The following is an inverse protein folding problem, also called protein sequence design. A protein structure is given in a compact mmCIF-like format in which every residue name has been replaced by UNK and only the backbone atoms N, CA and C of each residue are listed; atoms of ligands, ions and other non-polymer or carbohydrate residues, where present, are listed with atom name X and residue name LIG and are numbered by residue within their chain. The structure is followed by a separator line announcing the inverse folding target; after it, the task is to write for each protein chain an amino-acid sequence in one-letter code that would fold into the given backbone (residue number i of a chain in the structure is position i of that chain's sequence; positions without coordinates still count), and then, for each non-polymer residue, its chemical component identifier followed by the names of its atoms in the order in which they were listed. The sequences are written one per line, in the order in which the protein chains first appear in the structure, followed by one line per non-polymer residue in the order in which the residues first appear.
data_IF_246287194232
#
_entry.id   IF_246287194232
#
_cell.length_a   1.000
_cell.length_b   1.000
_cell.length_c   1.000
_cell.angle_alpha   90.00
_cell.angle_beta   90.00
_cell.angle_gamma   90.00
#
_symmetry.space_group_name_H-M   'P 1'
#
loop_
_entity.id
_entity.type
_entity.pdbx_description
1 polymer ?
#
# COMPACT_ATOMS: atom_id res chain seq x y z
N UNK A 1 -17.79 -30.72 -37.86
CA UNK A 1 -16.64 -29.41 -38.33
C UNK A 1 -16.88 -28.32 -37.21
N UNK A 2 -16.24 -28.88 -36.60
CA UNK A 2 -15.85 -27.42 -35.08
C UNK A 2 -14.43 -26.05 -35.65
N UNK A 3 -14.98 -25.34 -35.93
CA UNK A 3 -13.56 -24.12 -35.82
C UNK A 3 -13.42 -23.93 -34.63
N UNK A 4 -12.33 -23.97 -33.97
CA UNK A 4 -11.20 -23.45 -33.25
C UNK A 4 -10.51 -22.37 -33.84
N UNK A 5 -11.19 -21.73 -33.90
CA UNK A 5 -9.93 -20.15 -34.12
C UNK A 5 -9.67 -19.85 -32.87
N UNK A 6 -8.12 -20.52 -32.72
CA UNK A 6 -6.57 -20.14 -32.05
C UNK A 6 -6.54 -18.85 -31.80
N UNK A 7 -6.13 -17.89 -31.00
CA UNK A 7 -6.58 -16.48 -30.75
C UNK A 7 -4.70 -16.35 -30.67
N UNK A 8 -4.02 -16.69 -31.66
CA UNK A 8 -2.27 -16.30 -31.71
C UNK A 8 -2.34 -15.36 -30.69
N UNK A 9 -0.87 -15.48 -29.42
CA UNK A 9 -0.84 -14.90 -29.08
C UNK A 9 0.42 -13.67 -29.69
N UNK A 10 0.44 -13.61 -30.87
CA UNK A 10 1.74 -12.65 -31.46
C UNK A 10 0.58 -11.28 -31.56
N UNK A 11 -0.22 -10.70 -31.41
CA UNK A 11 -1.15 -10.04 -31.64
C UNK A 11 -1.54 -9.37 -30.33
N UNK A 12 -1.31 -9.28 -29.42
CA UNK A 12 -1.12 -8.42 -28.06
C UNK A 12 -0.32 -7.38 -28.36
N UNK A 13 0.03 -6.26 -29.34
CA UNK A 13 0.83 -4.81 -29.13
C UNK A 13 0.58 -4.49 -28.06
N UNK A 14 1.66 -4.94 -27.01
CA UNK A 14 2.18 -4.33 -26.22
C UNK A 14 2.23 -2.13 -26.30
N UNK A 15 1.24 -1.65 -26.23
CA UNK A 15 1.28 -0.42 -25.95
C UNK A 15 2.66 0.03 -25.71
N UNK A 16 4.01 0.99 -26.15
CA UNK A 16 4.92 1.38 -26.02
C UNK A 16 4.31 2.63 -24.63
N UNK A 17 4.63 2.88 -23.43
CA UNK A 17 4.29 3.43 -22.78
C UNK A 17 4.87 4.95 -22.79
N UNK A 18 3.99 5.58 -22.76
CA UNK A 18 4.43 7.17 -22.84
C UNK A 18 5.12 8.03 -21.63
N UNK A 19 6.19 8.70 -21.80
CA UNK A 19 7.19 8.53 -20.92
C UNK A 19 7.62 10.62 -21.55
N UNK A 20 7.59 11.27 -20.68
CA UNK A 20 8.27 12.10 -20.69
C UNK A 20 9.86 12.99 -19.45
N UNK A 21 10.81 13.09 -19.73
CA UNK A 21 11.71 12.84 -18.83
C UNK A 21 11.31 13.91 -18.11
N UNK A 22 11.36 13.98 -16.53
CA UNK A 22 11.34 14.57 -15.50
C UNK A 22 9.78 14.84 -14.68
N UNK A 23 9.38 14.66 -15.99
CA UNK A 23 7.34 14.79 -15.74
C UNK A 23 7.33 13.79 -14.83
N UNK A 24 5.96 13.99 -14.69
CA UNK A 24 5.17 12.93 -13.60
C UNK A 24 4.56 11.71 -14.26
N UNK A 25 4.73 10.51 -13.76
CA UNK A 25 4.12 9.09 -14.02
C UNK A 25 3.18 8.97 -12.96
N UNK A 26 2.10 8.71 -13.36
CA UNK A 26 1.01 8.03 -12.43
C UNK A 26 1.26 6.62 -12.58
N UNK A 27 1.65 5.75 -11.34
CA UNK A 27 1.76 3.92 -11.25
C UNK A 27 0.94 3.48 -10.38
N UNK A 28 0.21 2.49 -10.98
CA UNK A 28 -0.96 1.75 -10.35
C UNK A 28 -0.58 0.30 -10.51
N UNK A 29 -0.39 -0.41 -9.19
CA UNK A 29 -0.61 -2.02 -9.12
C UNK A 29 -1.92 -2.84 -8.47
N UNK A 30 -2.41 -3.50 -9.53
CA UNK A 30 -3.65 -4.48 -8.61
C UNK A 30 -2.43 -5.74 -8.44
N UNK A 31 -3.50 -6.45 -7.03
CA UNK A 31 -3.06 -7.97 -7.26
C UNK A 31 -4.11 -8.71 -8.23
N UNK A 32 -3.39 -10.14 -7.85
CA UNK A 32 -4.17 -10.83 -8.72
C UNK A 32 -5.36 -11.21 -8.53
N UNK A 33 -6.69 -11.10 -9.20
CA UNK A 33 -8.04 -10.80 -8.63
C UNK A 33 -8.49 -10.23 -7.96
N UNK A 34 -8.02 -9.08 -7.10
CA UNK A 34 -8.13 -8.02 -6.40
C UNK A 34 -7.88 -8.44 -5.22
N UNK A 35 -6.92 -9.89 -4.63
CA UNK A 35 -6.86 -10.50 -3.36
C UNK A 35 -6.32 -9.45 -2.75
N UNK A 36 -6.75 -8.86 -0.77
CA UNK A 36 -6.10 -8.12 -0.60
C UNK A 36 -4.68 -8.48 0.07
N UNK A 37 -3.78 -7.99 0.20
CA UNK A 37 -2.68 -8.43 0.36
C UNK A 37 -1.67 -7.84 1.62
N UNK A 38 -2.47 -6.37 1.99
CA UNK A 38 -2.54 -5.69 3.12
C UNK A 38 -2.88 -6.02 4.57
N UNK A 39 -2.80 -7.19 5.16
CA UNK A 39 -3.72 -7.65 6.44
C UNK A 39 -3.26 -6.79 7.75
N UNK A 40 -1.81 -6.52 7.94
CA UNK A 40 -1.62 -5.99 9.28
C UNK A 40 -0.69 -4.71 8.66
N UNK A 41 -0.61 -4.09 10.30
CA UNK A 41 0.69 -2.78 9.78
C UNK A 41 2.17 -3.82 9.47
N UNK A 42 2.65 -5.20 9.94
CA UNK A 42 3.74 -5.19 9.43
C UNK A 42 4.27 -5.56 7.86
N UNK A 43 2.66 -5.67 7.30
CA UNK A 43 2.85 -5.76 5.29
C UNK A 43 2.68 -4.48 5.27
N UNK A 44 2.21 -3.96 5.29
CA UNK A 44 2.48 -2.03 4.78
C UNK A 44 3.95 -1.67 5.21
N UNK A 45 4.79 -2.16 6.26
CA UNK A 45 5.62 -1.11 6.95
C UNK A 45 6.69 -1.86 5.75
N UNK A 46 6.52 -3.61 5.69
CA UNK A 46 7.61 -4.12 4.60
C UNK A 46 7.53 -3.24 3.56
N UNK A 47 6.39 -3.12 2.73
CA UNK A 47 6.08 -2.74 1.86
C UNK A 47 6.84 -1.28 0.97
N UNK A 48 6.59 -0.39 2.55
CA UNK A 48 7.23 1.10 2.52
C UNK A 48 8.52 1.03 2.42
N UNK A 49 9.05 0.12 3.75
CA UNK A 49 10.46 0.04 3.43
C UNK A 49 11.54 -0.03 2.05
N UNK A 50 10.63 -1.00 1.46
CA UNK A 50 11.39 -1.56 0.76
C UNK A 50 11.19 -0.59 -0.52
N UNK A 51 10.32 -0.06 -0.81
CA UNK A 51 9.59 0.84 -1.60
C UNK A 51 10.72 2.11 -1.65
N UNK A 52 11.10 2.85 -0.20
CA UNK A 52 11.36 3.76 -0.07
C UNK A 52 12.85 3.55 -0.12
N UNK A 53 13.59 2.15 0.19
CA UNK A 53 15.31 2.30 -0.21
C UNK A 53 15.43 2.27 -1.60
N UNK A 54 14.70 1.11 -2.15
CA UNK A 54 14.95 1.26 -3.85
C UNK A 54 14.82 2.59 -4.60
N UNK A 55 13.19 3.47 -4.02
CA UNK A 55 13.03 4.59 -4.80
C UNK A 55 14.51 5.70 -4.75
N UNK A 56 15.28 5.35 -3.81
CA UNK A 56 16.49 6.34 -3.74
C UNK A 56 17.33 5.44 -4.64
N UNK A 57 17.91 4.39 -4.60
CA UNK A 57 18.72 3.08 -4.93
C UNK A 57 18.41 3.63 -6.90
N UNK A 58 17.29 4.19 -7.40
CA UNK A 58 16.90 4.01 -8.70
C UNK A 58 16.73 5.26 -9.40
N UNK A 59 17.22 6.45 -8.00
CA UNK A 59 16.92 8.02 -8.10
C UNK A 59 15.68 8.41 -9.14
N UNK A 60 14.57 7.78 -8.20
CA UNK A 60 13.70 7.56 -8.37
C UNK A 60 12.55 8.92 -7.47
N UNK A 61 12.16 9.72 -7.87
CA UNK A 61 11.83 10.87 -6.87
C UNK A 61 10.05 10.53 -6.83
N UNK A 62 9.36 10.17 -5.39
CA UNK A 62 8.37 9.86 -5.42
C UNK A 62 7.30 11.11 -4.91
N UNK A 63 6.02 11.34 -5.54
CA UNK A 63 5.64 13.12 -5.09
C UNK A 63 4.57 12.22 -4.16
N UNK A 64 3.93 11.01 -4.23
CA UNK A 64 2.63 10.87 -3.52
C UNK A 64 2.65 9.45 -3.64
N UNK A 65 2.28 8.51 -2.80
CA UNK A 65 1.95 6.89 -2.61
C UNK A 65 0.85 6.52 -1.54
N UNK A 66 0.12 5.87 -1.85
CA UNK A 66 -1.09 5.32 -1.48
C UNK A 66 -1.03 3.58 -1.26
N UNK A 67 -0.89 2.89 0.02
CA UNK A 67 -1.13 2.04 -0.11
C UNK A 67 -3.04 1.16 0.32
N UNK A 68 -3.46 0.53 -0.59
CA UNK A 68 -4.73 0.14 -0.57
C UNK A 68 -4.96 -1.43 -0.03
N UNK A 69 -6.05 -1.69 0.23
CA UNK A 69 -5.54 -3.09 0.91
C UNK A 69 -5.58 -4.27 -0.27
N UNK A 70 -5.22 -3.79 -1.86
CA UNK A 70 -5.61 -4.56 -2.82
C UNK A 70 -4.82 -4.33 -4.12
N UNK A 71 -4.40 -2.95 -3.53
CA UNK A 71 -3.73 -2.24 -4.73
C UNK A 71 -2.99 -0.68 -4.10
N UNK A 72 -1.69 -0.97 -5.35
CA UNK A 72 -1.04 0.56 -4.76
C UNK A 72 -1.19 1.79 -5.86
N UNK A 73 -1.01 2.78 -5.63
CA UNK A 73 -0.91 3.83 -6.24
C UNK A 73 0.60 4.94 -5.81
N UNK A 74 0.83 5.33 -6.65
CA UNK A 74 2.14 6.22 -6.91
C UNK A 74 2.31 7.23 -8.16
N UNK A 75 2.69 8.58 -7.55
CA UNK A 75 3.27 9.14 -8.48
C UNK A 75 4.65 9.66 -8.52
N UNK A 76 5.34 9.11 -9.53
CA UNK A 76 6.87 8.76 -9.68
C UNK A 76 7.63 9.96 -11.01
N UNK A 77 8.66 10.31 -10.35
CA UNK A 77 9.28 11.04 -11.29
C UNK A 77 10.56 10.71 -11.63
N UNK A 78 11.34 10.92 -12.44
CA UNK A 78 12.77 10.64 -13.10
C UNK A 78 13.28 10.71 -13.98
N UNK A 79 14.44 10.99 -14.37
CA UNK A 79 15.21 11.27 -15.81
C UNK A 79 14.76 10.34 -17.03
N UNK A 80 15.23 8.89 -16.43
CA UNK A 80 14.65 8.10 -17.67
C UNK A 80 13.74 6.99 -16.86
N UNK A 81 12.77 6.35 -18.17
CA UNK A 81 11.65 5.38 -17.91
C UNK A 81 11.96 3.87 -17.59
N UNK A 82 13.72 3.62 -17.57
CA UNK A 82 14.22 2.59 -17.14
C UNK A 82 14.46 2.19 -15.86
N UNK A 83 14.21 3.44 -15.29
CA UNK A 83 15.16 3.85 -13.69
C UNK A 83 13.51 3.57 -13.20
N UNK A 84 12.26 3.87 -13.77
CA UNK A 84 11.15 3.84 -12.94
C UNK A 84 10.57 2.20 -13.26
N UNK A 85 10.66 1.45 -14.34
CA UNK A 85 10.66 0.58 -14.91
C UNK A 85 11.30 -0.85 -14.00
N UNK A 86 12.56 -0.47 -13.66
CA UNK A 86 13.59 -1.40 -12.52
C UNK A 86 13.00 -1.05 -11.55
N UNK A 87 13.15 -0.15 -10.99
CA UNK A 87 12.61 0.53 -9.45
C UNK A 87 10.89 -0.77 -9.36
N UNK A 88 9.89 -0.77 -10.39
CA UNK A 88 8.60 -0.76 -9.86
C UNK A 88 8.57 -2.66 -9.87
N UNK A 89 9.56 -3.05 -10.86
CA UNK A 89 9.65 -4.37 -11.32
C UNK A 89 10.81 -5.31 -9.66
N UNK A 90 11.65 -4.16 -9.19
CA UNK A 90 12.73 -4.79 -8.13
C UNK A 90 11.52 -4.59 -6.54
N UNK A 91 10.97 -3.60 -6.58
CA UNK A 91 10.24 -3.22 -5.26
C UNK A 91 9.39 -4.48 -5.35
N UNK A 92 8.83 -4.83 -6.07
CA UNK A 92 7.50 -5.75 -6.52
C UNK A 92 8.11 -7.53 -5.97
N UNK A 93 8.97 -8.09 -6.96
CA UNK A 93 9.36 -8.88 -6.76
C UNK A 93 9.96 -9.01 -5.31
N UNK A 94 10.78 -7.88 -5.03
CA UNK A 94 11.65 -8.22 -3.08
C UNK A 94 10.27 -8.32 -2.62
N UNK A 95 9.16 -7.31 -2.33
CA UNK A 95 8.30 -7.59 -1.49
C UNK A 95 7.05 -9.06 -1.53
N UNK A 96 7.53 -9.48 -2.71
CA UNK A 96 6.39 -10.54 -3.36
C UNK A 96 7.60 -11.82 -2.51
N UNK A 97 8.63 -12.07 -2.71
CA UNK A 97 9.96 -12.78 -2.04
C UNK A 97 9.25 -12.50 -0.72
N UNK A 98 9.71 -11.30 -0.08
CA UNK A 98 9.59 -11.68 1.77
C UNK A 98 8.15 -12.01 2.32
N UNK A 99 7.31 -11.55 1.53
CA UNK A 99 5.49 -12.05 1.74
C UNK A 99 5.60 -13.37 1.67
N UNK A 100 6.03 -13.98 0.96
CA UNK A 100 5.57 -15.36 0.26
C UNK A 100 6.44 -16.00 1.50
N UNK A 101 7.84 -15.88 1.87
CA UNK A 101 8.61 -16.24 2.34
C UNK A 101 8.29 -15.87 4.22
N UNK A 102 7.11 -15.45 4.52
CA UNK A 102 7.07 -15.13 5.69
C UNK A 102 5.99 -16.13 6.55
N UNK A 103 5.28 -16.55 5.44
CA UNK A 103 3.76 -17.01 5.57
C UNK A 103 3.95 -18.94 4.94
N UNK A 104 5.36 -19.13 4.08
CA UNK A 104 5.79 -20.49 3.50
C UNK A 104 4.45 -20.33 2.12
N UNK A 105 4.23 -19.53 1.32
CA UNK A 105 3.35 -19.10 0.29
C UNK A 105 4.26 -19.07 -1.33
N UNK A 106 3.98 -19.11 -2.19
CA UNK A 106 4.38 -19.78 -3.52
C UNK A 106 3.36 -18.81 -4.37
N UNK A 107 4.05 -18.22 -5.77
CA UNK A 107 3.54 -17.64 -6.28
C UNK A 107 3.46 -15.92 -6.55
N UNK A 108 2.86 -15.14 -7.81
CA UNK A 108 2.87 -13.85 -7.59
C UNK A 108 1.94 -13.31 -6.67
N UNK A 109 1.29 -12.06 -6.88
CA UNK A 109 0.71 -11.34 -5.68
C UNK A 109 0.40 -10.33 -6.52
N UNK A 110 0.86 -9.42 -7.03
CA UNK A 110 0.84 -8.97 -8.21
C UNK A 110 0.65 -9.38 -9.95
N UNK A 111 -0.46 -8.41 -10.46
CA UNK A 111 -0.28 -8.54 -12.10
C UNK A 111 0.81 -8.53 -12.77
N UNK A 112 1.58 -9.13 -13.74
CA UNK A 112 2.99 -9.29 -14.28
C UNK A 112 2.99 -7.60 -14.61
N UNK A 113 2.12 -6.77 -15.49
CA UNK A 113 1.90 -5.66 -15.63
C UNK A 113 1.72 -4.90 -14.65
N UNK A 114 2.33 -3.64 -14.47
CA UNK A 114 1.96 -2.10 -13.60
C UNK A 114 1.43 -1.33 -14.75
N UNK A 115 -0.03 -0.39 -14.46
CA UNK A 115 -0.96 0.39 -15.30
C UNK A 115 -0.01 2.06 -14.92
N UNK A 116 0.13 2.41 -15.75
CA UNK A 116 1.16 3.52 -16.12
C UNK A 116 0.24 4.87 -16.60
N UNK A 117 -0.25 6.20 -16.30
CA UNK A 117 -0.22 7.25 -16.67
C UNK A 117 0.62 8.83 -17.09
N UNK A 118 1.27 8.75 -18.06
CA UNK A 118 1.74 10.27 -18.04
C UNK A 118 1.13 11.63 -17.20
N UNK A 119 1.86 12.21 -16.58
CA UNK A 119 1.08 13.32 -16.17
C UNK A 119 1.71 14.59 -16.34
N UNK A 120 1.92 15.24 -17.38
CA UNK A 120 2.30 16.52 -18.20
C UNK A 120 1.69 17.58 -17.10
N UNK A 121 2.69 18.45 -17.10
CA UNK A 121 2.10 20.29 -16.44
C UNK A 121 1.13 20.09 -14.82
N UNK A 122 1.40 20.80 -14.09
CA UNK A 122 1.33 21.33 -12.89
C UNK A 122 -0.45 21.10 -12.48
N UNK A 123 -1.62 21.35 -13.65
CA UNK A 123 -2.92 20.67 -13.18
C UNK A 123 -3.08 19.33 -13.29
N UNK A 124 -2.42 18.45 -14.07
CA UNK A 124 -2.41 17.19 -14.29
C UNK A 124 -1.88 16.51 -12.78
N UNK A 125 -0.70 16.84 -12.80
CA UNK A 125 -0.09 16.74 -11.55
C UNK A 125 -1.04 16.67 -10.05
N UNK A 126 -1.27 18.14 -9.61
CA UNK A 126 -2.55 18.28 -8.85
C UNK A 126 -3.54 17.42 -8.39
N UNK A 127 -4.23 17.23 -9.47
CA UNK A 127 -5.29 16.68 -9.74
C UNK A 127 -5.01 14.99 -9.67
N UNK A 128 -3.95 14.18 -9.69
CA UNK A 128 -3.27 12.92 -9.53
C UNK A 128 -3.25 13.24 -8.06
N UNK A 129 -2.44 14.05 -7.43
CA UNK A 129 -2.09 14.21 -5.81
C UNK A 129 -3.18 14.28 -5.68
N UNK A 130 -4.37 14.70 -5.83
CA UNK A 130 -5.77 14.79 -4.79
C UNK A 130 -6.26 13.27 -5.36
N UNK A 131 -6.25 12.69 -6.20
CA UNK A 131 -7.14 11.34 -6.22
C UNK A 131 -6.42 10.64 -5.72
N UNK A 132 -4.68 10.66 -5.82
CA UNK A 132 -3.99 9.40 -4.43
C UNK A 132 -4.07 9.64 -3.27
N UNK A 133 -4.21 10.78 -2.80
CA UNK A 133 -4.71 11.27 -1.60
C UNK A 133 -6.33 11.00 -1.08
N UNK A 134 -6.88 10.90 -2.17
CA UNK A 134 -8.50 10.54 -1.75
C UNK A 134 -8.98 9.36 -2.04
N UNK A 135 -8.18 8.57 -2.71
CA UNK A 135 -8.68 7.12 -2.44
C UNK A 135 -8.93 6.31 -1.53
N UNK A 136 -8.28 6.30 0.15
CA UNK A 136 -9.24 5.81 1.14
C UNK A 136 -10.41 6.39 1.77
N UNK A 137 -10.31 7.85 1.48
CA UNK A 137 -11.98 8.49 1.75
C UNK A 137 -13.07 7.66 0.74
N UNK A 138 -12.55 7.82 -0.35
CA UNK A 138 -13.74 7.17 -1.67
C UNK A 138 -13.79 5.94 -1.46
N UNK A 139 -12.89 5.06 -0.47
CA UNK A 139 -13.00 3.49 0.22
C UNK A 139 -13.26 3.75 1.70
N UNK A 140 -14.15 4.67 1.54
CA UNK A 140 -14.77 4.92 3.51
C UNK A 140 -13.68 4.32 5.05
N UNK A 141 -12.50 4.44 4.24
CA UNK A 141 -11.48 4.01 5.17
C UNK A 141 -11.03 5.13 6.19
N UNK A 142 -11.36 6.63 5.68
CA UNK A 142 -11.44 7.47 6.92
C UNK A 142 -12.49 8.84 5.76
N UNK A 143 -12.54 10.02 6.92
CA UNK A 143 -13.36 11.04 6.73
C UNK A 143 -12.43 12.33 5.77
N UNK A 144 -11.43 12.09 5.93
CA UNK A 144 -10.31 12.94 5.62
C UNK A 144 -9.06 12.25 4.84
N UNK A 145 -7.80 12.86 3.62
CA UNK A 145 -6.80 11.79 3.13
C UNK A 145 -5.96 11.70 4.45
N UNK A 146 -5.84 12.69 4.93
CA UNK A 146 -5.03 12.67 6.09
C UNK A 146 -4.87 12.26 7.58
N UNK A 147 -5.97 11.61 7.73
CA UNK A 147 -6.43 10.78 8.35
C UNK A 147 -6.51 9.44 7.70
N UNK A 148 -5.77 8.58 7.02
CA UNK A 148 -5.25 7.43 6.70
C UNK A 148 -3.51 7.33 6.55
N UNK A 149 -3.06 6.85 7.42
CA UNK A 149 -1.74 6.79 7.58
C UNK A 149 -1.20 6.05 6.47
N UNK A 150 -1.81 4.85 5.20
CA UNK A 150 -0.96 4.61 4.38
C UNK A 150 -0.87 5.03 3.42
N UNK A 151 -1.54 7.07 3.29
CA UNK A 151 -1.00 7.63 2.01
C UNK A 151 0.37 8.69 2.37
N UNK A 152 0.67 8.25 3.89
CA UNK A 152 1.37 9.46 4.42
C UNK A 152 1.80 10.55 4.69
N UNK A 153 -0.10 11.48 3.81
CA UNK A 153 0.09 12.83 4.17
C UNK A 153 0.30 13.38 5.16
N UNK A 154 -0.28 12.86 6.54
CA UNK A 154 -0.20 13.26 7.44
C UNK A 154 1.69 13.26 8.00
N UNK A 155 2.34 12.98 7.64
CA UNK A 155 3.82 12.86 8.23
C UNK A 155 5.06 13.93 7.00
N UNK A 156 3.85 14.60 6.20
CA UNK A 156 3.86 16.09 5.67
C UNK A 156 4.60 17.38 6.90
N UNK A 157 3.53 16.90 7.39
CA UNK A 157 3.64 17.96 8.26
C UNK A 157 3.70 17.53 10.46
N UNK A 158 3.29 16.80 10.89
CA UNK A 158 3.91 16.17 12.05
C UNK A 158 4.36 14.62 12.21
N UNK A 159 5.53 14.79 13.05
CA UNK A 159 6.13 13.78 12.88
C UNK A 159 5.76 12.17 13.95
N UNK A 160 4.51 12.62 14.50
CA UNK A 160 3.72 11.17 15.28
C UNK A 160 2.34 11.28 14.88
N UNK A 161 1.83 11.58 14.12
CA UNK A 161 0.51 12.01 13.87
C UNK A 161 -1.03 11.09 13.97
N UNK A 162 -0.08 9.94 13.86
CA UNK A 162 -0.79 8.89 14.75
C UNK A 162 -1.10 8.24 16.37
N UNK A 163 0.55 8.46 17.01
CA UNK A 163 0.74 7.94 17.91
C UNK A 163 0.63 8.94 19.27
N UNK A 164 0.32 8.80 19.95
CA UNK A 164 0.83 10.17 21.25
C UNK A 164 1.38 10.63 21.46
N UNK A 165 2.17 11.73 21.68
CA UNK A 165 3.79 12.07 22.25
C UNK A 165 3.63 11.70 23.22
N UNK A 166 5.04 11.06 24.10
CA UNK A 166 5.49 10.77 24.91
C UNK A 166 6.82 11.07 25.32
N UNK A 167 7.42 12.19 26.14
CA UNK A 167 8.83 12.42 26.43
C UNK A 167 9.86 11.14 26.36
N UNK A 168 10.79 11.32 25.67
CA UNK A 168 11.62 10.06 25.55
C UNK A 168 12.20 9.21 26.85
N UNK A 169 12.57 10.18 27.75
CA UNK A 169 12.35 9.58 29.19
C UNK A 169 11.57 8.24 29.54
N UNK A 170 10.48 8.70 29.09
CA UNK A 170 9.28 7.72 29.74
C UNK A 170 9.15 5.86 28.50
N UNK A 171 10.42 6.47 27.58
CA UNK A 171 10.28 4.87 26.32
C UNK A 171 10.49 3.62 27.14
N UNK A 172 10.41 2.41 27.01
CA UNK A 172 10.90 1.55 27.41
C UNK A 172 11.98 0.78 26.81
N UNK A 173 13.00 0.20 27.32
CA UNK A 173 14.14 -0.20 27.01
C UNK A 173 13.59 -1.26 25.60
N UNK A 174 12.86 -1.72 25.52
CA UNK A 174 12.06 -2.75 24.36
C UNK A 174 12.22 -1.48 23.66
N UNK A 175 11.16 -0.44 23.73
CA UNK A 175 10.85 0.20 21.96
C UNK A 175 12.41 1.35 22.18
N UNK A 176 13.56 1.75 23.10
CA UNK A 176 14.41 1.94 22.73
C UNK A 176 15.16 1.29 21.59
N UNK A 177 15.47 -0.01 22.09
CA UNK A 177 16.50 -0.94 20.93
C UNK A 177 15.46 -1.00 19.65
N UNK A 178 14.04 -1.44 19.57
CA UNK A 178 13.21 -1.10 18.15
C UNK A 178 13.60 -0.01 17.34
N UNK A 179 13.77 0.78 17.86
CA UNK A 179 13.83 2.65 17.55
C UNK A 179 15.57 2.76 16.86
N UNK A 180 16.62 1.80 17.85
CA UNK A 180 17.57 2.09 17.31
C UNK A 180 18.23 0.60 16.40
N UNK A 181 17.88 -0.33 16.03
CA UNK A 181 17.31 -1.42 15.07
C UNK A 181 16.58 -0.75 13.67
N UNK A 182 15.29 -0.05 14.18
CA UNK A 182 15.45 0.37 12.46
C UNK A 182 16.54 1.59 12.02
N UNK A 183 16.54 2.47 12.88
CA UNK A 183 17.40 3.46 12.47
C UNK A 183 18.87 2.98 11.89
N UNK A 184 18.93 1.72 12.47
CA UNK A 184 20.33 0.99 12.12
C UNK A 184 20.28 0.36 10.46
N UNK A 185 19.21 0.18 9.90
CA UNK A 185 18.90 -0.77 9.16
C UNK A 185 18.58 0.46 8.04
N UNK A 186 17.92 1.61 8.60
CA UNK A 186 18.02 3.13 7.69
C UNK A 186 19.47 3.19 7.46
N UNK A 187 20.26 3.69 8.58
CA UNK A 187 21.61 3.95 8.04
C UNK A 187 22.10 3.17 6.91
N UNK A 188 21.81 1.65 6.98
CA UNK A 188 22.86 1.11 5.98
C UNK A 188 21.94 0.99 5.09
N UNK A 189 21.30 1.22 4.46
CA UNK A 189 20.33 1.78 2.61
C UNK A 189 19.26 -0.05 3.05
N UNK A 190 19.11 -0.55 4.07
CA UNK A 190 18.34 -1.32 3.94
C UNK A 190 17.14 -1.08 4.60
N UNK A 191 16.27 -2.24 3.97
CA UNK A 191 14.46 -2.23 4.06
C UNK A 191 14.48 -2.89 5.44
N UNK A 192 13.06 -3.11 6.01
CA UNK A 192 12.89 -3.91 7.03
C UNK A 192 12.37 -5.17 6.39
N UNK A 193 12.69 -6.42 7.30
CA UNK A 193 11.78 -8.06 6.83
C UNK A 193 10.66 -7.96 7.32
N UNK A 194 10.24 -8.91 7.66
CA UNK A 194 9.28 -9.63 8.31
C UNK A 194 9.58 -9.78 9.59
N UNK A 195 10.60 -10.66 9.64
CA UNK A 195 11.10 -11.20 10.82
C UNK A 195 11.52 -9.92 11.96
N UNK A 196 12.58 -8.76 10.42
CA UNK A 196 12.70 -7.68 11.67
C UNK A 196 11.51 -6.82 12.63
N UNK A 197 10.68 -6.77 11.59
CA UNK A 197 9.22 -5.81 12.07
C UNK A 197 8.44 -6.94 13.21
N UNK A 198 8.21 -7.75 13.07
CA UNK A 198 7.51 -9.16 14.04
C UNK A 198 8.42 -8.84 15.24
N UNK A 199 9.95 -8.96 15.09
CA UNK A 199 10.85 -8.78 16.81
C UNK A 199 10.57 -8.09 17.51
N UNK A 200 10.51 -6.93 16.51
CA UNK A 200 10.14 -5.20 17.25
C UNK A 200 9.26 -5.42 18.04
N UNK A 201 8.01 -5.34 17.20
CA UNK A 201 6.61 -5.32 17.30
C UNK A 201 5.85 -6.26 18.81
N UNK A 202 6.71 -7.66 18.53
CA UNK A 202 5.61 -8.47 19.14
C UNK A 202 6.29 -8.15 21.14
N UNK A 203 6.79 -7.34 20.98
CA UNK A 203 7.25 -7.19 22.58
C UNK A 203 6.47 -5.58 23.27
N UNK A 204 6.15 -5.10 22.77
CA UNK A 204 5.80 -3.74 22.57
C UNK A 204 4.40 -3.55 23.05
N UNK A 205 3.69 -2.68 23.86
CA UNK A 205 2.11 -2.35 23.96
C UNK A 205 1.77 -1.77 22.60
N UNK A 206 0.70 -1.76 22.78
CA UNK A 206 -0.03 -0.83 21.45
C UNK A 206 0.66 0.59 20.87
N UNK A 207 0.06 1.01 22.34
CA UNK A 207 1.04 2.91 22.32
C UNK A 207 2.28 2.68 21.71
N UNK A 208 3.22 1.72 22.19
CA UNK A 208 4.55 1.54 22.18
C UNK A 208 4.51 1.62 20.37
N UNK A 209 3.94 0.33 20.07
CA UNK A 209 3.71 -0.19 18.84
C UNK A 209 3.38 1.55 17.52
N UNK A 210 2.18 2.29 18.26
CA UNK A 210 1.87 2.77 17.05
C UNK A 210 3.03 3.98 17.28
N UNK A 211 3.69 4.33 18.42
CA UNK A 211 5.10 5.02 18.50
C UNK A 211 5.89 4.68 17.21
N UNK A 212 6.33 3.41 17.60
CA UNK A 212 7.44 2.86 16.16
C UNK A 212 7.10 3.23 15.15
N UNK A 213 5.67 2.62 14.45
CA UNK A 213 5.08 2.96 13.94
C UNK A 213 5.49 4.17 13.12
N UNK A 214 5.22 5.75 13.56
CA UNK A 214 5.27 6.60 13.22
C UNK A 214 6.61 6.68 13.16
N UNK A 215 7.51 6.46 14.09
CA UNK A 215 9.05 6.80 13.62
C UNK A 215 9.68 5.57 12.68
N UNK A 216 9.09 4.69 12.17
CA UNK A 216 9.50 4.27 10.89
C UNK A 216 9.10 4.74 9.75
N UNK A 217 7.89 5.13 9.67
CA UNK A 217 7.65 5.90 8.22
C UNK A 217 8.06 7.12 8.31
N UNK A 218 8.31 7.68 9.40
CA UNK A 218 8.91 9.32 9.33
C UNK A 218 10.68 8.89 8.93
N UNK A 219 11.52 7.94 9.55
CA UNK A 219 12.71 7.56 8.84
C UNK A 219 12.77 7.20 7.70
N UNK A 220 11.61 7.03 6.82
CA UNK A 220 11.89 5.77 5.09
C UNK A 220 11.37 6.77 4.81
N UNK A 221 10.59 7.76 5.09
CA UNK A 221 9.77 9.01 4.34
C UNK A 221 9.90 9.06 2.67
N UNK A 222 9.49 8.26 1.55
CA UNK A 222 9.94 8.49 0.14
C UNK A 222 10.12 9.98 -0.48
N UNK A 223 9.00 10.59 0.31
CA UNK A 223 8.64 11.59 -0.60
C UNK A 223 8.88 12.67 -0.61
N UNK A 224 9.67 13.19 -2.00
CA UNK A 224 10.03 14.48 -2.27
C UNK A 224 9.09 15.57 -1.94
N UNK A 225 8.98 15.80 -0.95
CA UNK A 225 8.42 17.31 0.25
C UNK A 225 8.22 18.51 -1.16
N UNK A 226 10.25 18.76 -1.56
CA UNK A 226 9.96 20.63 -2.08
C UNK A 226 9.07 20.15 -3.01
N UNK A 227 9.78 18.91 -4.00
CA UNK A 227 8.98 18.83 -5.66
C UNK A 227 7.39 18.93 -5.15
N UNK A 228 6.96 18.21 -4.37
CA UNK A 228 5.55 18.28 -4.09
C UNK A 228 4.86 19.29 -3.89
N UNK A 229 5.22 20.53 -2.84
CA UNK A 229 5.02 21.45 -2.75
C UNK A 229 5.03 22.77 -3.61
N UNK A 230 6.29 22.13 -5.10
CA UNK A 230 6.46 23.47 -5.68
C UNK A 230 4.83 23.42 -6.55
N UNK A 231 4.11 22.27 -6.61
CA UNK A 231 2.85 22.65 -7.26
C UNK A 231 1.80 23.34 -6.64
N UNK A 232 2.18 23.28 -5.25
CA UNK A 232 1.15 24.15 -4.18
C UNK A 232 1.66 25.41 -3.25
N UNK A 233 0.47 26.09 -3.26
CA UNK A 233 1.06 26.99 -2.45
C UNK A 233 1.79 26.86 -0.60
N UNK A 234 0.85 25.88 -0.31
CA UNK A 234 1.27 25.14 1.20
C UNK A 234 0.82 23.75 1.61
N UNK A 235 0.99 23.03 1.80
CA UNK A 235 0.50 21.53 2.37
C UNK A 235 -0.60 22.25 2.89
N UNK A 236 -1.87 23.24 3.70
CA UNK A 236 -2.99 23.70 3.88
C UNK A 236 -3.83 23.67 2.50
N UNK A 237 -2.97 24.09 1.13
CA UNK A 237 -3.82 24.42 0.32
C UNK A 237 -3.98 23.14 -0.22
N UNK A 238 -2.43 22.26 -0.33
CA UNK A 238 -3.10 20.44 -1.07
C UNK A 238 -4.15 20.01 -0.43
N UNK A 239 -4.18 19.90 0.68
CA UNK A 239 -5.38 19.48 1.77
C UNK A 239 -6.46 19.58 1.39
N UNK A 240 -6.70 21.34 1.42
CA UNK A 240 -8.10 21.68 1.08
C UNK A 240 -8.39 21.15 -0.56
N UNK A 241 -7.78 21.02 -1.18
CA UNK A 241 -8.12 20.77 -2.27
C UNK A 241 -8.44 19.14 -2.65
N UNK A 242 -8.03 18.30 -1.82
CA UNK A 242 -8.28 17.26 -1.59
C UNK A 242 -10.10 17.14 -0.51
N UNK A 243 -10.16 17.80 0.47
CA UNK A 243 -11.25 18.00 0.79
C UNK A 243 -12.24 18.04 -0.07
N UNK A 244 -12.09 19.72 -0.35
CA UNK A 244 -13.43 19.72 -1.96
C UNK A 244 -13.32 19.08 -3.29
N UNK A 245 -12.22 18.17 -3.06
CA UNK A 245 -12.85 17.16 -4.68
C UNK A 245 -13.16 15.99 -4.45
N UNK A 246 -13.08 15.82 -2.90
CA UNK A 246 -13.38 14.05 -2.30
C UNK A 246 -15.20 14.48 -2.78
N UNK A 247 -15.14 12.66 -3.63
CA UNK A 247 -16.50 12.54 -4.46
C UNK A 247 -16.58 12.96 -5.74
N UNK A 248 -15.55 13.51 -6.17
CA UNK A 248 -15.47 14.54 -7.53
C UNK A 248 -15.84 13.32 -8.88
N UNK A 249 -15.77 13.59 -9.99
CA UNK A 249 -14.97 13.35 -10.81
C UNK A 249 -13.76 13.40 -11.03
N UNK A 250 -12.77 12.40 -11.17
CA UNK A 250 -11.43 12.58 -11.80
C UNK A 250 -11.17 12.09 -13.32
N UNK A 251 -10.42 12.48 -13.89
CA UNK A 251 -9.65 12.27 -15.18
C UNK A 251 -8.82 10.92 -15.39
N UNK A 252 -9.16 10.00 -14.58
CA UNK A 252 -8.41 8.87 -14.28
C UNK A 252 -9.36 7.34 -14.56
N UNK A 253 -9.21 6.74 -16.15
CA UNK A 253 -9.57 5.78 -16.18
C UNK A 253 -9.06 4.57 -15.18
N UNK A 254 -10.26 4.33 -14.08
CA UNK A 254 -9.88 3.28 -13.41
C UNK A 254 -11.50 2.91 -13.50
N UNK A 255 -12.26 1.78 -13.08
CA UNK A 255 -12.92 0.69 -12.65
C UNK A 255 -13.33 0.77 -10.95
N UNK A 256 -13.90 1.99 -10.99
CA UNK A 256 -14.36 2.35 -9.62
C UNK A 256 -15.72 1.51 -8.69
N UNK A 257 -14.89 0.33 -8.34
CA UNK A 257 -15.79 -0.19 -7.42
C UNK A 257 -16.23 0.28 -6.17
N UNK A 258 -17.77 0.89 -6.11
CA UNK A 258 -18.53 1.13 -5.14
C UNK A 258 -18.57 0.26 -3.80
N UNK A 259 -18.04 0.69 -2.61
CA UNK A 259 -17.86 -0.15 -1.75
C UNK A 259 -16.52 0.34 -0.27
N UNK A 260 -17.07 0.03 0.72
CA UNK A 260 -16.12 0.36 1.94
C UNK A 260 -15.27 -0.78 1.99
N UNK A 261 -14.03 -0.48 2.11
CA UNK A 261 -12.96 -1.00 2.56
C UNK A 261 -12.95 -0.99 4.23
N UNK A 262 -13.97 -0.65 4.48
CA UNK A 262 -13.68 -0.35 6.03
C UNK A 262 -13.90 -2.08 6.76
N UNK A 263 -14.71 -2.73 5.86
CA UNK A 263 -14.92 -4.35 6.29
C UNK A 263 -13.82 -4.73 6.31
N UNK A 264 -12.60 -4.58 5.51
CA UNK A 264 -11.34 -5.72 5.43
C UNK A 264 -10.83 -5.16 6.45
N UNK A 265 -11.29 -4.31 7.33
CA UNK A 265 -10.30 -4.33 8.58
C UNK A 265 -10.83 -4.60 10.11
N UNK A 266 -12.36 -4.65 9.84
CA UNK A 266 -12.98 -5.25 10.61
C UNK A 266 -12.61 -7.03 10.58
N UNK A 267 -12.82 -7.52 9.45
CA UNK A 267 -12.09 -9.05 9.22
C UNK A 267 -11.05 -9.49 9.94
N UNK A 268 -10.03 -8.51 9.22
CA UNK A 268 -8.73 -8.49 9.53
C UNK A 268 -8.30 -8.68 11.07
N UNK A 269 -8.71 -7.70 12.18
CA UNK A 269 -8.92 -7.31 13.38
C UNK A 269 -9.80 -8.82 14.04
N UNK A 270 -10.77 -9.24 13.64
CA UNK A 270 -11.34 -10.31 13.56
C UNK A 270 -10.78 -11.91 13.62
N UNK A 271 -10.00 -11.69 12.75
CA UNK A 271 -9.05 -13.04 12.53
C UNK A 271 -7.70 -12.77 13.47
N UNK A 272 -7.71 -12.19 13.80
CA UNK A 272 -6.06 -11.72 14.73
C UNK A 272 -6.56 -11.70 15.91
N UNK A 273 -7.70 -11.36 16.74
CA UNK A 273 -8.13 -11.25 17.76
C UNK A 273 -8.85 -12.32 18.35
N UNK A 274 -9.68 -12.89 17.84
CA UNK A 274 -11.00 -13.99 17.85
C UNK A 274 -10.17 -15.04 17.58
N UNK A 275 -9.70 -14.93 15.98
CA UNK A 275 -9.50 -16.61 15.48
C UNK A 275 -7.58 -16.86 16.25
N UNK A 276 -7.10 -15.68 16.67
CA UNK A 276 -5.68 -15.59 17.53
C UNK A 276 -4.90 -16.16 16.09
N UNK A 277 -4.95 -16.11 15.22
CA UNK A 277 -3.78 -15.65 13.69
C UNK A 277 -3.40 -14.76 13.64
N UNK A 278 -1.95 -14.59 14.11
CA UNK A 278 -0.61 -13.91 13.84
C UNK A 278 0.29 -14.31 13.21
N UNK A 279 0.34 -13.61 11.72
CA UNK A 279 0.28 -12.76 11.01
C UNK A 279 -1.04 -12.98 10.71
N UNK A 280 -2.17 -12.01 10.37
CA UNK A 280 -3.56 -12.42 9.90
C UNK A 280 -3.49 -12.90 8.54
N UNK A 281 -2.25 -12.37 7.42
CA UNK A 281 -1.82 -13.11 6.13
C UNK A 281 -2.22 -14.39 6.20
N UNK A 282 -1.30 -15.21 7.35
CA UNK A 282 -1.72 -16.88 7.12
C UNK A 282 -3.04 -17.43 6.86
N UNK A 283 -3.77 -16.67 6.80
CA UNK A 283 -5.36 -17.29 6.50
C UNK A 283 -5.28 -17.75 5.00
N UNK A 284 -4.69 -16.98 4.10
CA UNK A 284 -4.43 -17.40 3.22
C UNK A 284 -3.89 -18.50 2.62
N UNK A 285 -2.93 -19.70 3.02
CA UNK A 285 -2.27 -20.39 3.63
C UNK A 285 -2.96 -21.62 3.44
N UNK A 286 -4.01 -21.29 4.44
CA UNK A 286 -5.11 -22.39 4.99
C UNK A 286 -5.69 -23.16 4.18
N UNK A 287 -5.98 -24.56 4.29
CA UNK A 287 -6.40 -25.61 3.00
C UNK A 287 -8.09 -25.06 3.01
N UNK A 288 -8.03 -24.80 1.65
CA UNK A 288 -9.79 -24.39 0.89
C UNK A 288 -11.02 -24.45 1.94
N UNK A 289 -11.11 -25.73 2.35
CA UNK A 289 -12.15 -25.94 4.06
C UNK A 289 -12.21 -25.35 5.00
N UNK A 290 -10.79 -25.05 5.37
CA UNK A 290 -10.66 -24.29 6.47
C UNK A 290 -10.71 -22.91 6.55
N UNK A 291 -10.65 -22.39 5.26
CA UNK A 291 -11.14 -20.72 4.64
C UNK A 291 -12.26 -20.87 4.72
N UNK A 292 -13.17 -21.39 3.92
CA UNK A 292 -14.63 -22.09 4.25
C UNK A 292 -15.39 -21.83 5.50
N UNK A 293 -14.93 -22.33 6.17
CA UNK A 293 -15.56 -22.46 7.55
C UNK A 293 -14.87 -20.78 8.14
N UNK A 294 -13.93 -20.76 8.05
CA UNK A 294 -13.81 -19.20 8.48
C UNK A 294 -14.66 -18.14 8.00
N UNK A 295 -15.01 -18.37 6.83
CA UNK A 295 -16.01 -17.50 5.69
C UNK A 295 -17.10 -17.35 6.67
N UNK A 296 -17.79 -18.51 6.49
CA UNK A 296 -19.00 -18.61 7.01
C UNK A 296 -19.05 -18.50 8.67
N UNK A 297 -17.80 -17.97 9.35
CA UNK A 297 -17.79 -16.95 10.69
C UNK A 297 -17.47 -15.36 10.92
N UNK A 298 -17.24 -15.45 9.83
CA UNK A 298 -17.17 -13.94 9.17
C UNK A 298 -18.04 -13.41 8.26
N UNK A 299 -19.00 -14.25 7.76
CA UNK A 299 -20.67 -14.25 7.04
C UNK A 299 -21.91 -13.52 8.46
N UNK A 300 -21.30 -14.48 9.66
CA UNK A 300 -22.22 -14.39 10.58
C UNK A 300 -21.78 -13.30 11.10
N UNK A 301 -20.96 -12.87 11.35
CA UNK A 301 -20.50 -11.22 12.47
C UNK A 301 -20.44 -10.16 10.81
N UNK A 302 -20.26 -10.28 10.66
CA UNK A 302 -20.06 -8.58 9.49
C UNK A 302 -21.03 -9.02 8.27
N UNK A 303 -21.54 -9.93 7.85
CA UNK A 303 -22.32 -9.76 6.54
C UNK A 303 -21.63 -9.29 5.30
N UNK A 304 -20.28 -9.29 5.41
CA UNK A 304 -19.97 -9.29 3.87
C UNK A 304 -20.56 -10.13 2.81
N UNK A 305 -20.34 -9.41 1.49
CA UNK A 305 -20.60 -9.62 0.32
C UNK A 305 -19.30 -10.86 -0.21
N UNK A 306 -20.20 -12.12 -0.92
CA UNK A 306 -19.21 -13.04 -1.57
C UNK A 306 -17.49 -12.53 -2.40
N UNK A 307 -18.57 -11.43 -2.38
CA UNK A 307 -17.05 -10.78 -3.50
C UNK A 307 -15.62 -9.95 -2.31
N UNK A 308 -16.61 -9.77 -1.02
CA UNK A 308 -15.41 -9.13 -0.49
C UNK A 308 -14.51 -10.65 0.49
N UNK A 309 -15.18 -11.54 1.04
CA UNK A 309 -15.42 -12.82 1.25
C UNK A 309 -14.45 -13.43 0.22
N UNK A 310 -14.11 -13.38 -0.95
CA UNK A 310 -13.39 -13.66 -1.91
C UNK A 310 -12.12 -13.26 -1.97
N UNK A 311 -11.96 -11.89 -2.21
CA UNK A 311 -10.91 -10.70 -1.83
C UNK A 311 -9.86 -10.97 -0.47
N UNK A 312 -10.91 -11.30 0.56
CA UNK A 312 -10.37 -11.68 1.82
C UNK A 312 -9.37 -12.95 2.26
N UNK A 313 -10.21 -13.72 1.56
CA UNK A 313 -9.77 -15.11 2.05
C UNK A 313 -9.09 -15.50 0.97
N UNK A 314 -8.74 -14.91 -0.16
CA UNK A 314 -8.14 -15.87 -1.69
C UNK A 314 -8.90 -16.86 -2.45
N UNK A 315 -9.86 -16.82 -2.27
CA UNK A 315 -10.97 -18.09 -2.54
C UNK A 315 -11.74 -17.32 -3.51
N UNK A 316 -11.67 -18.28 -4.71
CA UNK A 316 -12.21 -18.39 -6.09
C UNK A 316 -13.47 -18.67 -5.48
N UNK A 317 -14.71 -17.85 -5.16
CA UNK A 317 -16.12 -18.32 -4.99
C UNK A 317 -17.13 -18.52 -6.28
N UNK A 318 -17.17 -19.64 -7.12
CA UNK A 318 -17.68 -19.75 -8.35
C UNK A 318 -19.41 -18.97 -8.10
N UNK A 319 -19.56 -18.25 -8.98
CA UNK A 319 -20.78 -17.56 -9.01
C UNK A 319 -20.69 -16.47 -9.48
N UNK A 320 -20.85 -15.36 -10.58
CA UNK A 320 -21.62 -14.53 -10.78
C UNK A 320 -22.94 -14.75 -10.69
#
# INVERSE_FOLDING_TARGET
MSPTDGIKESDMKYKKRKFTPRECLHIYQRTINGFNIFYDREDALVFYTIFSVLSKFYNVRVLALCLMVDHVHSLLSSDALSNISSFVRHYTSLFVSEYNQSIGRHGNLFHKSFGSAPKVGGKKVRSTVVYIGNNPVEKALCSKAEDYRWNFLAYLEDENPFSTYKPSSLYSMKLRRAFAEAKGAHRRNRYLTYGQVRRMFDVLSEDESELLTDYIIRLYLPIDKEMLMSYYTSCYDMLNAMCSTAGGEYDIREVFNPGSDKIFEQMAKYVHDELQMSPTRKIITLPGEARLEIAGLLSNRFAPSKYELSKFLHLKLCGR
#
